data_IF_909518164679
#
_entry.id   IF_909518164679
#
_cell.length_a   1.000
_cell.length_b   1.000
_cell.length_c   1.000
_cell.angle_alpha   90.00
_cell.angle_beta   90.00
_cell.angle_gamma   90.00
#
_symmetry.space_group_name_H-M   'P 1'
#
loop_
_entity.id
_entity.type
_entity.pdbx_description
1 polymer ?
#
# COMPACT_ATOMS: atom_id res chain seq x y z
N UNK A 1 -8.13 -9.74 10.47
CA UNK A 1 -9.02 -9.49 9.62
C UNK A 1 -9.03 -7.79 9.74
N UNK A 2 -9.84 -7.70 10.99
CA UNK A 2 -10.44 -6.19 10.83
C UNK A 2 -9.89 -4.90 10.51
N UNK A 3 -9.03 -4.70 10.49
CA UNK A 3 -8.10 -3.44 10.22
C UNK A 3 -7.86 -3.30 8.53
N UNK A 4 -8.68 -4.15 7.68
CA UNK A 4 -8.05 -3.89 6.08
C UNK A 4 -9.16 -4.34 5.59
N UNK A 5 -10.62 -4.10 5.71
CA UNK A 5 -11.40 -4.21 5.64
C UNK A 5 -12.12 -3.53 4.85
N UNK A 6 -13.40 -3.00 4.15
CA UNK A 6 -14.44 -1.97 3.54
C UNK A 6 -13.96 -0.86 5.09
N UNK A 7 -14.41 -1.20 6.29
CA UNK A 7 -13.89 -0.05 7.54
C UNK A 7 -12.72 -0.06 7.59
N UNK A 8 -11.79 -0.55 6.99
CA UNK A 8 -10.49 0.68 7.06
C UNK A 8 -10.42 1.57 5.74
N UNK A 9 -11.24 1.14 4.99
CA UNK A 9 -11.42 2.22 4.08
C UNK A 9 -12.69 3.43 4.08
N UNK A 10 -13.25 3.28 4.98
CA UNK A 10 -14.20 4.14 5.62
C UNK A 10 -13.49 4.93 6.52
N UNK A 11 -12.56 4.39 7.27
CA UNK A 11 -11.55 5.11 8.05
C UNK A 11 -11.03 5.86 7.70
N UNK A 12 -9.93 5.58 6.77
CA UNK A 12 -9.09 6.31 6.18
C UNK A 12 -10.33 7.39 5.29
N UNK A 13 -10.81 7.48 4.72
CA UNK A 13 -12.14 8.84 4.40
C UNK A 13 -12.59 9.40 5.19
N UNK A 14 -12.99 8.74 6.25
CA UNK A 14 -13.38 9.84 7.44
C UNK A 14 -12.20 10.36 7.86
N UNK A 15 -10.90 9.77 7.72
CA UNK A 15 -10.08 10.86 8.32
C UNK A 15 -9.80 11.61 7.50
N UNK A 16 -9.64 11.62 6.21
CA UNK A 16 -9.49 12.78 5.12
C UNK A 16 -10.64 13.69 5.11
N UNK A 17 -11.87 13.23 5.36
CA UNK A 17 -12.49 14.58 5.54
C UNK A 17 -12.31 15.11 6.74
N UNK A 18 -12.18 14.42 7.91
CA UNK A 18 -11.39 15.41 9.19
C UNK A 18 -10.56 15.95 9.19
N UNK A 19 -9.54 16.25 8.26
CA UNK A 19 -8.09 16.49 8.27
C UNK A 19 -7.71 17.85 8.25
N UNK A 20 -8.65 18.98 8.78
CA UNK A 20 -8.61 20.38 8.56
C UNK A 20 -8.34 21.02 7.05
N UNK A 21 -8.22 19.31 5.72
CA UNK A 21 -8.24 19.88 4.21
C UNK A 21 -8.85 20.93 3.97
N UNK A 22 -9.29 21.20 2.82
CA UNK A 22 -9.92 22.05 1.93
C UNK A 22 -10.68 20.84 1.72
N UNK A 23 -11.86 21.41 0.85
CA UNK A 23 -12.86 20.28 0.36
C UNK A 23 -12.45 19.93 -0.90
N UNK A 24 -12.15 20.78 -1.49
CA UNK A 24 -11.21 20.16 -2.80
C UNK A 24 -10.51 19.11 -2.65
N UNK A 25 -9.39 19.25 -1.81
CA UNK A 25 -7.76 18.61 -1.51
C UNK A 25 -8.64 17.04 -0.61
N UNK A 26 -9.59 17.15 0.34
CA UNK A 26 -10.40 16.16 0.75
C UNK A 26 -10.45 15.25 -0.09
N UNK A 27 -11.56 16.08 -1.13
CA UNK A 27 -12.43 14.90 -2.36
C UNK A 27 -11.52 14.35 -3.40
N UNK A 28 -10.60 14.78 -3.20
CA UNK A 28 -9.27 13.86 -4.09
C UNK A 28 -8.76 13.20 -3.90
N UNK A 29 -8.30 13.43 -2.32
CA UNK A 29 -7.53 12.74 -1.66
C UNK A 29 -8.09 11.19 -1.26
N UNK A 30 -9.59 11.54 -1.00
CA UNK A 30 -10.85 10.34 -0.61
C UNK A 30 -10.55 9.31 -2.23
N UNK A 31 -10.82 9.75 -3.47
CA UNK A 31 -10.63 9.01 -4.75
C UNK A 31 -9.90 8.23 -4.84
N UNK A 32 -8.12 9.18 -4.51
CA UNK A 32 -7.54 8.40 -4.77
C UNK A 32 -7.22 7.02 -4.18
N UNK A 33 -7.91 7.09 -2.31
CA UNK A 33 -7.99 6.55 -1.56
C UNK A 33 -8.81 5.12 -2.29
N UNK A 34 -10.08 5.33 -2.92
CA UNK A 34 -11.05 4.63 -2.95
C UNK A 34 -10.03 4.06 -4.88
N UNK A 35 -9.26 4.61 -5.56
CA UNK A 35 -8.62 3.94 -6.37
C UNK A 35 -7.58 3.09 -6.08
N UNK A 36 -6.67 3.39 -4.96
CA UNK A 36 -5.66 2.39 -4.37
C UNK A 36 -6.74 1.21 -4.04
N UNK A 37 -7.98 0.98 -3.34
CA UNK A 37 -8.39 0.30 -2.77
C UNK A 37 -8.85 -0.89 -3.70
N UNK A 38 -9.19 -0.04 -5.08
CA UNK A 38 -9.82 -0.87 -6.38
C UNK A 38 -8.70 -1.64 -6.64
N UNK A 39 -7.59 -0.80 -6.78
CA UNK A 39 -5.88 -1.64 -7.29
C UNK A 39 -6.00 -3.14 -6.75
N UNK A 40 -5.91 -2.94 -5.02
CA UNK A 40 -5.96 -3.81 -4.50
C UNK A 40 -6.80 -5.48 -4.50
N UNK A 41 -8.24 -4.59 -4.64
CA UNK A 41 -9.12 -5.14 -5.00
C UNK A 41 -8.80 -6.39 -5.87
N UNK A 42 -8.44 -5.62 -7.37
CA UNK A 42 -7.95 -6.40 -8.56
C UNK A 42 -6.99 -7.57 -8.36
N UNK A 43 -6.02 -7.08 -7.24
CA UNK A 43 -5.04 -8.09 -6.85
C UNK A 43 -6.14 -9.56 -6.44
N UNK A 44 -6.69 -9.18 -5.82
CA UNK A 44 -7.23 -10.48 -5.07
C UNK A 44 -8.91 -11.04 -5.91
N UNK A 45 -8.66 -9.88 -7.50
CA UNK A 45 -9.67 -10.64 -7.80
C UNK A 45 -10.28 -11.72 -9.46
N UNK A 46 -9.10 -11.76 -9.24
CA UNK A 46 -8.72 -13.50 -10.16
C UNK A 46 -9.72 -14.67 -9.18
N UNK A 47 -9.72 -16.00 -10.52
CA UNK A 47 -10.27 -16.85 -10.44
C UNK A 47 -10.27 -17.76 -8.67
N UNK A 48 -11.12 -18.13 -8.17
CA UNK A 48 -11.61 -18.15 -7.08
C UNK A 48 -10.97 -18.86 -6.13
N UNK A 49 -10.52 -20.23 -6.98
CA UNK A 49 -9.69 -21.19 -6.02
C UNK A 49 -8.13 -21.24 -5.69
N UNK A 50 -7.35 -20.44 -6.79
CA UNK A 50 -6.00 -20.59 -6.68
C UNK A 50 -5.71 -19.16 -5.98
N UNK A 51 -6.69 -18.34 -5.54
CA UNK A 51 -6.75 -16.77 -5.42
C UNK A 51 -6.71 -16.74 -4.23
N UNK A 52 -7.33 -17.59 -3.12
CA UNK A 52 -7.26 -17.65 -1.72
C UNK A 52 -6.15 -17.69 -0.97
N UNK A 53 -5.56 -18.67 -1.52
CA UNK A 53 -4.35 -19.18 -0.76
C UNK A 53 -2.88 -17.73 -1.07
N UNK A 54 -2.91 -17.62 -2.45
CA UNK A 54 -2.00 -16.45 -2.57
C UNK A 54 -2.48 -15.11 -1.70
N UNK A 55 -3.80 -14.71 -1.66
CA UNK A 55 -4.17 -13.60 -1.47
C UNK A 55 -4.12 -13.64 0.36
N UNK A 56 -3.82 -14.83 1.24
CA UNK A 56 -3.77 -14.93 2.26
C UNK A 56 -2.13 -15.37 2.84
N UNK A 57 -1.94 -15.63 1.77
CA UNK A 57 0.04 -15.30 1.85
C UNK A 57 0.81 -14.03 1.95
N UNK A 58 -0.15 -13.13 0.60
CA UNK A 58 0.31 -12.16 0.47
C UNK A 58 0.13 -11.44 1.51
N UNK A 59 -0.94 -11.16 2.21
CA UNK A 59 -0.90 -10.98 3.50
C UNK A 59 -0.34 -10.60 4.64
N UNK A 60 -0.62 -12.28 4.86
CA UNK A 60 0.45 -12.84 6.19
C UNK A 60 2.05 -11.96 5.95
N UNK A 61 2.35 -12.00 5.14
CA UNK A 61 3.64 -11.35 4.45
C UNK A 61 4.05 -9.90 4.86
N UNK A 62 2.70 -9.08 4.04
CA UNK A 62 2.58 -8.09 4.59
C UNK A 62 2.53 -8.01 6.35
N UNK A 63 1.56 -8.19 6.91
CA UNK A 63 1.92 -7.70 8.59
C UNK A 63 3.26 -8.33 9.02
N UNK A 64 3.47 -9.54 8.64
CA UNK A 64 5.27 -10.16 9.24
C UNK A 64 6.08 -9.02 8.67
N UNK A 65 5.99 -8.37 8.08
CA UNK A 65 6.77 -7.30 7.50
C UNK A 65 7.32 -6.49 8.59
N UNK A 66 8.46 -5.91 8.64
CA UNK A 66 8.30 -5.13 9.76
C UNK A 66 8.25 -3.53 9.05
N UNK A 67 7.80 -1.93 9.50
CA UNK A 67 7.19 -0.89 8.83
C UNK A 67 9.21 -0.07 8.41
N UNK A 68 9.86 -0.58 9.48
CA UNK A 68 11.41 -0.24 10.14
C UNK A 68 12.56 -0.48 9.34
N UNK A 69 12.07 -1.74 8.40
CA UNK A 69 13.27 -1.91 7.30
C UNK A 69 13.49 -1.22 6.37
N UNK A 70 14.70 -1.20 5.87
CA UNK A 70 15.04 -0.53 4.67
C UNK A 70 14.41 -1.09 3.37
N UNK A 71 14.20 -1.15 2.41
CA UNK A 71 13.76 -1.80 1.09
C UNK A 71 14.66 -2.53 0.47
N UNK A 72 16.13 -2.97 0.99
CA UNK A 72 16.76 -3.98 0.68
C UNK A 72 16.55 -5.21 1.76
N UNK A 73 16.44 -4.86 2.92
CA UNK A 73 16.21 -5.89 3.93
C UNK A 73 14.81 -6.20 3.58
N UNK A 74 13.99 -5.62 3.17
CA UNK A 74 12.76 -6.35 3.03
C UNK A 74 12.58 -7.13 1.59
N UNK A 75 13.82 -7.07 0.38
CA UNK A 75 13.84 -7.79 -0.78
C UNK A 75 14.21 -8.95 -0.41
N UNK A 76 15.51 -9.00 0.80
CA UNK A 76 16.17 -10.06 1.46
C UNK A 76 15.11 -11.09 2.46
N UNK A 77 14.15 -10.68 2.78
CA UNK A 77 13.07 -11.14 3.45
C UNK A 77 12.17 -11.62 2.34
N UNK A 78 11.93 -11.29 1.29
CA UNK A 78 10.92 -11.72 0.32
C UNK A 78 11.14 -12.77 -0.79
N UNK A 79 12.38 -12.70 -1.52
CA UNK A 79 12.72 -13.35 -2.52
C UNK A 79 12.75 -14.87 -1.59
N UNK A 80 13.29 -15.30 -0.79
CA UNK A 80 13.42 -16.63 -0.42
C UNK A 80 12.11 -16.91 0.18
N UNK A 81 10.84 -16.00 0.24
CA UNK A 81 9.60 -16.54 0.77
C UNK A 81 8.50 -16.67 -0.98
N UNK A 82 8.54 -15.82 -1.75
CA UNK A 82 8.59 -15.80 -3.29
C UNK A 82 8.86 -17.27 -3.62
N UNK A 83 10.07 -17.62 -3.69
CA UNK A 83 10.87 -18.48 -4.47
C UNK A 83 10.40 -20.08 -3.68
N UNK A 84 9.91 -19.96 -2.34
CA UNK A 84 9.51 -21.47 -1.80
C UNK A 84 8.19 -21.75 -1.80
N UNK A 85 7.34 -20.47 -1.79
CA UNK A 85 5.69 -20.45 -1.95
C UNK A 85 5.46 -21.04 -3.26
N UNK A 86 6.03 -20.93 -4.74
CA UNK A 86 5.87 -21.14 -5.68
C UNK A 86 5.46 -22.42 -6.69
N UNK A 87 4.16 -22.46 -7.18
CA UNK A 87 3.69 -23.83 -7.23
C UNK A 87 2.89 -24.39 -5.92
N UNK A 88 3.09 -23.57 -5.08
CA UNK A 88 2.07 -24.41 -3.81
C UNK A 88 1.28 -23.04 -3.14
N UNK A 89 1.60 -22.19 -2.92
CA UNK A 89 0.51 -20.79 -3.10
C UNK A 89 -0.16 -19.79 -4.06
N UNK A 90 0.79 -19.64 -5.37
CA UNK A 90 0.45 -19.41 -6.01
C UNK A 90 1.40 -20.24 -7.49
N UNK A 91 0.95 -19.73 -8.72
CA UNK A 91 1.55 -20.40 -10.07
C UNK A 91 3.18 -20.20 -9.87
N UNK A 92 3.43 -21.52 -10.70
CA UNK A 92 4.87 -21.56 -10.37
C UNK A 92 5.66 -20.62 -11.29
N UNK A 93 4.91 -19.94 -12.71
CA UNK A 93 5.39 -19.01 -13.07
C UNK A 93 5.14 -17.70 -13.01
N UNK A 94 4.48 -17.66 -12.11
CA UNK A 94 4.43 -16.09 -11.54
C UNK A 94 5.70 -15.47 -11.29
N UNK A 95 5.68 -14.24 -11.68
CA UNK A 95 7.58 -13.32 -12.04
C UNK A 95 7.37 -12.60 -10.73
N UNK A 96 8.99 -12.73 -10.65
CA UNK A 96 8.70 -12.19 -9.26
C UNK A 96 8.80 -10.38 -8.95
N UNK A 97 9.23 -9.45 -10.29
CA UNK A 97 8.73 -8.37 -10.29
C UNK A 97 6.64 -8.04 -10.21
N UNK A 98 5.71 -8.76 -10.70
CA UNK A 98 4.67 -8.79 -10.10
C UNK A 98 4.38 -9.21 -8.90
N UNK A 99 4.94 -10.04 -8.50
CA UNK A 99 4.70 -10.40 -6.97
C UNK A 99 5.02 -9.27 -5.98
N UNK A 100 6.40 -8.70 -6.32
CA UNK A 100 6.98 -7.41 -5.41
C UNK A 100 5.77 -6.23 -5.61
N UNK A 101 5.42 -5.74 -6.81
CA UNK A 101 3.90 -5.11 -7.09
C UNK A 101 3.29 -5.22 -6.29
N UNK A 102 2.33 -6.60 -6.41
CA UNK A 102 1.43 -7.15 -5.64
C UNK A 102 1.86 -7.21 -4.08
N UNK A 103 2.74 -6.90 -3.80
CA UNK A 103 3.25 -6.67 -1.71
C UNK A 103 3.55 -5.58 -1.60
N UNK A 104 3.78 -4.78 -2.77
CA UNK A 104 4.30 -3.00 -2.23
C UNK A 104 3.09 -2.37 -2.47
N UNK A 105 1.97 -2.86 -3.46
CA UNK A 105 0.79 -2.08 -3.31
C UNK A 105 0.00 -2.45 -2.34
N UNK A 106 -0.38 -3.89 -1.75
CA UNK A 106 -0.94 -3.54 -0.27
C UNK A 106 0.07 -3.09 0.89
N UNK A 107 1.31 -3.29 0.81
CA UNK A 107 1.87 -2.64 1.95
C UNK A 107 1.55 -1.56 2.02
N UNK A 108 1.31 -0.65 1.18
CA UNK A 108 1.43 0.61 0.95
C UNK A 108 -0.19 1.15 1.74
N UNK A 109 -1.31 -0.04 1.18
CA UNK A 109 -2.67 0.47 2.00
C UNK A 109 -2.34 -0.04 3.64
N UNK A 110 -1.59 -1.33 3.70
CA UNK A 110 -1.19 -1.60 5.30
C UNK A 110 -0.78 -0.39 6.10
N UNK A 111 0.34 0.46 5.53
CA UNK A 111 0.97 1.39 5.87
C UNK A 111 -0.16 2.65 5.95
N UNK A 112 -0.80 3.35 5.40
CA UNK A 112 -2.09 4.05 5.21
C UNK A 112 -2.70 4.04 6.28
N UNK A 113 -3.42 2.84 5.99
CA UNK A 113 -4.81 2.31 7.36
C UNK A 113 -4.02 2.76 8.32
N UNK A 114 -2.94 2.20 8.67
CA UNK A 114 -2.12 1.77 9.91
C UNK A 114 -1.87 3.75 10.77
N UNK A 115 -1.32 4.27 9.89
CA UNK A 115 -1.24 5.60 9.98
C UNK A 115 -2.14 6.36 10.47
N UNK A 116 -3.36 5.85 9.70
CA UNK A 116 -4.45 6.96 9.82
C UNK A 116 -5.00 6.17 11.07
N UNK A 117 -5.01 4.93 11.49
CA UNK A 117 -5.69 4.33 13.03
C UNK A 117 -5.01 4.76 13.94
N UNK A 118 -3.86 5.25 13.73
CA UNK A 118 -3.01 5.56 15.06
C UNK A 118 -3.28 7.31 15.40
N UNK A 119 -3.55 7.87 13.94
CA UNK A 119 -3.12 8.88 13.61
C UNK A 119 -1.61 9.69 13.78
N UNK A 120 -0.76 8.78 13.25
CA UNK A 120 0.79 9.03 13.45
C UNK A 120 0.94 8.58 12.31
N UNK A 121 1.47 9.78 11.35
CA UNK A 121 2.63 9.65 10.42
C UNK A 121 3.82 9.57 10.74
N UNK A 122 4.83 8.83 10.99
CA UNK A 122 6.41 9.40 11.40
C UNK A 122 6.71 9.11 9.64
N UNK A 123 8.38 9.44 9.89
CA UNK A 123 9.00 9.73 8.34
C UNK A 123 9.31 8.59 7.76
N UNK A 124 9.45 7.63 8.33
CA UNK A 124 9.84 6.27 7.85
C UNK A 124 8.77 5.70 7.12
N UNK A 125 7.40 5.48 7.42
CA UNK A 125 6.12 5.08 7.25
C UNK A 125 5.78 5.97 6.34
N UNK A 126 6.23 7.44 6.03
CA UNK A 126 5.74 8.21 4.64
C UNK A 126 6.36 8.05 4.12
N UNK A 127 8.13 8.26 4.00
CA UNK A 127 8.94 8.16 2.97
C UNK A 127 8.82 6.49 2.43
N UNK A 128 8.54 5.53 2.75
CA UNK A 128 7.67 4.17 2.23
C UNK A 128 6.87 4.34 1.28
N UNK A 129 5.88 4.60 1.71
CA UNK A 129 4.34 4.79 1.00
C UNK A 129 5.03 5.82 -0.41
N UNK A 130 5.32 6.60 0.08
CA UNK A 130 6.13 7.88 -1.13
C UNK A 130 6.79 7.08 -2.46
N UNK A 131 7.76 6.49 -2.15
CA UNK A 131 7.97 5.63 -2.72
C UNK A 131 7.65 4.75 -3.22
N UNK A 132 6.50 4.12 -2.76
CA UNK A 132 6.14 2.93 -3.40
C UNK A 132 5.18 3.32 -4.45
N UNK A 133 4.09 4.53 -4.34
CA UNK A 133 3.31 5.43 -5.01
C UNK A 133 3.88 5.90 -6.36
N UNK A 134 4.96 6.22 -5.72
CA UNK A 134 6.09 6.44 -7.34
C UNK A 134 6.77 5.46 -8.26
N UNK A 135 6.82 4.44 -7.41
CA UNK A 135 7.36 3.20 -8.66
C UNK A 135 5.85 2.50 -9.19
N UNK A 136 4.53 2.47 -8.61
CA UNK A 136 3.47 1.19 -8.51
C UNK A 136 2.03 2.11 -9.02
N UNK A 137 1.85 3.23 -8.63
CA UNK A 137 0.32 3.99 -8.36
C UNK A 137 0.19 5.39 -8.76
N UNK A 138 -0.74 5.90 -9.92
CA UNK A 138 -0.58 7.33 -9.92
C UNK A 138 -1.81 7.74 -9.22
N UNK A 139 -1.04 7.92 -7.95
CA UNK A 139 -1.36 8.61 -6.81
C UNK A 139 -1.25 9.94 -6.29
N UNK A 140 -0.77 11.13 -7.23
CA UNK A 140 -0.23 12.35 -7.29
C UNK A 140 -0.80 12.60 -5.76
N UNK A 141 -2.08 13.11 -5.96
CA UNK A 141 -2.54 14.04 -4.40
C UNK A 141 -2.12 12.88 -3.06
N UNK A 142 -2.14 11.95 -3.07
CA UNK A 142 -1.90 10.83 -1.47
C UNK A 142 0.11 11.17 -1.54
N UNK A 143 0.66 11.14 -2.95
CA UNK A 143 2.00 11.47 -2.80
C UNK A 143 2.14 12.91 -2.28
N UNK A 144 1.68 13.98 -2.79
CA UNK A 144 1.39 15.57 -2.18
C UNK A 144 1.51 15.77 -0.88
N UNK A 145 0.26 15.18 -0.39
CA UNK A 145 0.13 14.99 1.14
C UNK A 145 0.76 14.43 1.82
N UNK A 146 1.73 13.13 1.07
CA UNK A 146 2.44 12.87 2.28
C UNK A 146 3.62 13.36 2.17
N UNK A 147 4.14 14.49 1.15
CA UNK A 147 4.88 15.16 1.45
C UNK A 147 4.74 16.35 2.25
N UNK A 148 3.56 17.39 2.27
CA UNK A 148 3.17 18.14 3.12
C UNK A 148 3.21 17.37 4.83
N UNK A 149 3.26 16.21 5.08
CA UNK A 149 3.20 15.67 6.68
C UNK A 149 4.65 15.70 6.94
N UNK A 150 5.23 15.14 5.95
CA UNK A 150 7.13 15.05 6.35
C UNK A 150 7.66 16.55 7.03
N UNK A 151 6.91 17.34 6.08
CA UNK A 151 7.78 18.95 6.37
C UNK A 151 8.83 19.30 5.09
N UNK A 152 9.29 17.70 3.80
CA UNK A 152 9.72 18.03 3.00
C UNK A 152 9.51 19.09 1.91
N UNK A 153 10.36 19.88 1.27
CA UNK A 153 10.34 20.87 0.16
C UNK A 153 9.13 20.19 -0.80
N UNK A 154 8.56 20.27 -1.03
CA UNK A 154 7.60 19.90 -2.54
C UNK A 154 8.39 20.16 -3.76
N UNK A 155 9.86 19.09 -3.66
CA UNK A 155 9.62 19.40 -5.21
C UNK A 155 9.26 18.97 -6.28
N UNK A 156 8.64 20.21 -7.37
CA UNK A 156 7.78 19.84 -8.29
C UNK A 156 8.00 19.18 -9.70
N UNK A 157 9.15 18.36 -9.52
CA UNK A 157 9.61 16.91 -9.88
C UNK A 157 9.12 16.04 -10.20
N UNK A 158 7.41 16.23 -9.83
CA UNK A 158 6.66 14.97 -9.60
C UNK A 158 6.09 14.55 -11.08
N UNK A 159 6.88 13.79 -11.98
CA UNK A 159 6.42 13.68 -13.16
C UNK A 159 6.44 11.95 -13.49
N UNK A 160 5.67 11.44 -13.55
CA UNK A 160 4.97 10.33 -14.26
C UNK A 160 5.54 9.99 -15.25
#
# INVERSE_FOLDING_TARGET
MQKFTKTALDAVIIYFKQNNLSEDESKILVDEAEQLWNQIMQIYGGDEKLNESYRNFLWTSVIATNPDLDDAEVLEQLVPLWSSSRGVQFAVDKPIDEFYMDFELSWLWFLLASCVSENNFDQIRVAKMRAIIKRYSNLPQLWLYLCQLDGDEIETAYTF
#
